data_IF_744228127817
#
_entry.id   IF_744228127817
#
_cell.length_a   1.000
_cell.length_b   1.000
_cell.length_c   1.000
_cell.angle_alpha   90.00
_cell.angle_beta   90.00
_cell.angle_gamma   90.00
#
_symmetry.space_group_name_H-M   'P 1'
#
loop_
_entity.id
_entity.type
_entity.pdbx_description
1 polymer ?
2 non-polymer ?
3 water ?
#
# COMPACT_ATOMS: atom_id res chain seq x y z
N UNK A 113 -10.94 -16.82 1.82
CA UNK A 113 -10.16 -18.06 1.86
C UNK A 113 -8.75 -17.69 1.49
N UNK A 114 -8.58 -17.34 0.20
CA UNK A 114 -7.34 -16.87 -0.32
C UNK A 114 -7.24 -15.45 0.18
N UNK A 115 -8.33 -14.62 0.08
CA UNK A 115 -8.29 -13.23 0.54
C UNK A 115 -8.00 -13.12 2.04
N UNK A 116 -8.65 -13.99 2.85
CA UNK A 116 -8.54 -14.00 4.31
C UNK A 116 -7.12 -14.31 4.73
N UNK A 117 -6.56 -15.35 4.13
CA UNK A 117 -5.19 -15.76 4.34
C UNK A 117 -4.19 -14.73 3.88
N UNK A 118 -4.44 -14.10 2.70
CA UNK A 118 -3.56 -13.06 2.18
C UNK A 118 -3.51 -11.86 3.11
N UNK A 119 -4.65 -11.44 3.63
CA UNK A 119 -4.71 -10.29 4.54
C UNK A 119 -3.87 -10.61 5.79
N UNK A 120 -4.10 -11.79 6.41
CA UNK A 120 -3.33 -12.23 7.58
C UNK A 120 -1.85 -12.35 7.31
N UNK A 121 -1.47 -12.86 6.12
CA UNK A 121 -0.08 -13.06 5.76
C UNK A 121 0.63 -11.75 5.47
N UNK A 122 -0.09 -10.76 4.90
CA UNK A 122 0.45 -9.46 4.58
C UNK A 122 0.70 -8.74 5.91
N UNK A 123 -0.23 -8.89 6.84
CA UNK A 123 -0.07 -8.27 8.16
C UNK A 123 1.09 -8.93 8.93
N UNK A 124 1.01 -10.24 9.10
CA UNK A 124 2.02 -10.98 9.89
C UNK A 124 3.42 -10.92 9.26
N UNK A 125 3.50 -11.13 7.95
CA UNK A 125 4.79 -11.23 7.27
C UNK A 125 5.40 -9.96 6.78
N UNK A 126 4.65 -8.84 6.86
CA UNK A 126 5.15 -7.57 6.37
C UNK A 126 4.84 -6.39 7.29
N UNK A 127 3.57 -5.99 7.36
CA UNK A 127 3.14 -4.79 8.10
C UNK A 127 3.56 -4.79 9.57
N UNK A 128 3.39 -5.92 10.25
CA UNK A 128 3.78 -6.13 11.65
C UNK A 128 5.29 -5.88 11.82
N UNK A 129 6.07 -6.10 10.76
CA UNK A 129 7.52 -5.93 10.85
C UNK A 129 8.00 -4.52 10.51
N UNK A 130 7.34 -3.83 9.56
CA UNK A 130 7.77 -2.49 9.16
C UNK A 130 7.09 -1.37 9.94
N UNK A 131 5.80 -1.50 10.26
CA UNK A 131 5.05 -0.40 10.86
C UNK A 131 5.65 0.07 12.22
N UNK A 132 6.14 -0.81 13.15
CA UNK A 132 6.75 -0.29 14.40
C UNK A 132 7.99 0.57 14.18
N UNK A 133 8.70 0.38 13.06
CA UNK A 133 9.93 1.10 12.72
C UNK A 133 9.75 2.28 11.76
N UNK A 134 8.54 2.43 11.20
CA UNK A 134 8.27 3.42 10.18
C UNK A 134 8.42 4.89 10.63
N UNK A 135 7.80 5.24 11.76
CA UNK A 135 7.81 6.63 12.30
C UNK A 135 9.21 7.16 12.49
N UNK A 136 10.13 6.33 13.01
CA UNK A 136 11.53 6.70 13.18
C UNK A 136 12.22 6.92 11.84
N UNK A 137 11.86 6.13 10.79
CA UNK A 137 12.48 6.29 9.48
C UNK A 137 12.02 7.61 8.85
N UNK A 138 10.74 7.96 9.05
CA UNK A 138 10.17 9.19 8.46
C UNK A 138 10.77 10.40 9.21
N UNK A 139 10.84 10.33 10.57
CA UNK A 139 11.45 11.36 11.42
C UNK A 139 12.89 11.61 11.00
N UNK A 140 13.66 10.53 10.74
CA UNK A 140 15.03 10.62 10.25
C UNK A 140 15.07 11.36 8.93
N UNK A 141 14.29 10.91 7.90
CA UNK A 141 14.23 11.57 6.61
C UNK A 141 13.88 13.06 6.73
N UNK A 142 12.91 13.40 7.61
CA UNK A 142 12.48 14.78 7.79
C UNK A 142 13.56 15.68 8.44
N UNK A 143 14.30 15.13 9.43
CA UNK A 143 15.37 15.80 10.17
C UNK A 143 16.63 16.01 9.33
N UNK A 144 16.81 15.24 8.23
CA UNK A 144 17.96 15.37 7.31
C UNK A 144 17.57 16.20 6.09
N UNK A 152 7.59 18.58 4.73
CA UNK A 152 7.80 17.39 5.55
C UNK A 152 6.94 16.21 5.08
N UNK A 153 7.54 15.02 5.03
CA UNK A 153 6.87 13.77 4.64
C UNK A 153 5.86 13.46 5.73
N UNK A 154 4.62 13.15 5.34
CA UNK A 154 3.63 12.78 6.35
C UNK A 154 4.00 11.46 7.03
N UNK A 155 3.46 11.25 8.24
CA UNK A 155 3.66 10.01 8.96
C UNK A 155 2.66 9.04 8.32
N UNK A 156 2.74 7.75 8.64
CA UNK A 156 1.85 6.72 8.13
C UNK A 156 2.19 6.22 6.73
N UNK A 157 2.13 4.90 6.58
CA UNK A 157 2.27 4.24 5.30
C UNK A 157 0.88 4.26 4.64
N UNK A 158 0.80 4.84 3.46
CA UNK A 158 -0.48 4.91 2.73
C UNK A 158 -0.49 3.74 1.78
N UNK A 159 -1.42 2.80 2.01
CA UNK A 159 -1.51 1.58 1.23
C UNK A 159 -2.66 1.65 0.22
N UNK A 160 -2.32 1.53 -1.05
CA UNK A 160 -3.32 1.58 -2.12
C UNK A 160 -3.95 0.23 -2.35
N UNK A 161 -5.26 0.21 -2.26
CA UNK A 161 -6.03 -1.01 -2.41
C UNK A 161 -7.00 -0.90 -3.60
N UNK A 162 -6.53 -1.03 -4.85
CA UNK A 162 -7.47 -0.95 -5.98
C UNK A 162 -8.29 -2.26 -6.03
N UNK A 163 -9.61 -2.14 -5.91
CA UNK A 163 -10.49 -3.31 -5.94
C UNK A 163 -10.50 -4.05 -7.31
N UNK A 164 -10.00 -3.39 -8.37
CA UNK A 164 -9.85 -4.03 -9.68
C UNK A 164 -8.58 -4.90 -9.71
N UNK A 165 -7.80 -4.87 -8.60
CA UNK A 165 -6.55 -5.64 -8.44
C UNK A 165 -5.49 -5.28 -9.48
N UNK A 166 -5.63 -4.10 -10.08
CA UNK A 166 -4.67 -3.59 -11.06
C UNK A 166 -3.54 -2.96 -10.28
N UNK A 167 -2.41 -3.65 -10.21
CA UNK A 167 -1.25 -3.18 -9.44
C UNK A 167 -0.06 -2.89 -10.37
N UNK A 168 0.06 -1.65 -10.93
CA UNK A 168 1.26 -1.35 -11.72
C UNK A 168 2.46 -1.17 -10.79
N UNK A 169 3.66 -1.45 -11.30
CA UNK A 169 4.88 -1.31 -10.52
C UNK A 169 5.36 0.13 -10.41
N UNK A 170 4.95 0.97 -11.36
CA UNK A 170 5.32 2.39 -11.43
C UNK A 170 4.08 3.25 -11.16
N UNK A 171 4.06 3.90 -9.99
CA UNK A 171 2.95 4.74 -9.55
C UNK A 171 2.70 5.96 -10.44
N UNK A 172 3.78 6.54 -11.01
CA UNK A 172 3.70 7.71 -11.90
C UNK A 172 2.95 7.39 -13.21
N UNK A 173 2.91 6.10 -13.59
CA UNK A 173 2.19 5.62 -14.76
C UNK A 173 0.68 5.61 -14.49
N UNK A 174 0.27 5.21 -13.27
CA UNK A 174 -1.12 5.17 -12.81
C UNK A 174 -1.72 6.59 -12.72
N UNK A 175 -0.88 7.58 -12.28
CA UNK A 175 -1.24 9.00 -12.19
C UNK A 175 0.04 9.86 -12.26
N UNK A 176 0.21 10.71 -13.32
CA UNK A 176 1.40 11.59 -13.38
C UNK A 176 1.49 12.57 -12.18
N UNK A 177 0.34 12.88 -11.56
CA UNK A 177 0.29 13.73 -10.36
C UNK A 177 0.81 13.05 -9.10
N UNK A 178 1.28 11.80 -9.23
CA UNK A 178 1.89 11.06 -8.11
C UNK A 178 3.33 10.92 -8.54
N UNK A 179 4.18 11.78 -7.98
CA UNK A 179 5.57 11.90 -8.39
C UNK A 179 6.55 11.37 -7.38
N UNK A 180 7.36 10.41 -7.81
CA UNK A 180 8.40 9.84 -6.94
C UNK A 180 9.37 10.95 -6.47
N UNK A 181 9.59 11.06 -5.16
CA UNK A 181 10.49 12.04 -4.54
C UNK A 181 11.79 11.40 -4.14
N UNK A 182 11.72 10.39 -3.24
CA UNK A 182 12.90 9.76 -2.68
C UNK A 182 12.55 8.42 -2.03
N UNK A 183 13.57 7.65 -1.66
CA UNK A 183 13.32 6.42 -0.91
C UNK A 183 13.50 6.81 0.53
N UNK A 184 12.77 6.16 1.43
CA UNK A 184 12.98 6.35 2.87
C UNK A 184 14.35 5.68 3.22
N UNK A 185 15.07 5.96 4.33
CA UNK A 185 16.24 5.11 4.64
C UNK A 185 15.75 3.65 4.82
N UNK A 186 16.43 2.68 4.22
CA UNK A 186 15.95 1.29 4.33
C UNK A 186 15.97 0.74 5.74
N UNK A 187 15.07 -0.18 6.03
CA UNK A 187 15.03 -0.91 7.28
C UNK A 187 15.62 -2.30 6.93
N UNK A 188 16.37 -2.92 7.86
CA UNK A 188 16.90 -4.28 7.66
C UNK A 188 16.60 -5.07 8.91
N UNK A 189 16.40 -6.38 8.75
CA UNK A 189 16.22 -7.28 9.88
C UNK A 189 16.54 -8.68 9.41
N UNK A 190 17.09 -9.49 10.30
CA UNK A 190 17.34 -10.90 10.01
C UNK A 190 15.98 -11.51 9.97
N UNK A 191 15.68 -12.17 8.89
CA UNK A 191 14.35 -12.70 8.70
C UNK A 191 14.42 -14.09 8.08
N UNK A 192 14.09 -15.15 8.87
CA UNK A 192 14.00 -16.56 8.47
C UNK A 192 15.26 -17.09 7.73
N UNK A 193 16.44 -16.72 8.21
CA UNK A 193 17.68 -17.11 7.57
C UNK A 193 18.21 -16.09 6.59
N UNK A 194 17.40 -15.05 6.25
CA UNK A 194 17.88 -14.00 5.38
C UNK A 194 18.50 -12.96 6.30
N UNK A 195 19.85 -12.85 6.29
CA UNK A 195 20.53 -11.85 7.13
C UNK A 195 20.28 -10.51 6.49
N UNK A 196 19.93 -9.51 7.29
CA UNK A 196 19.66 -8.15 6.80
C UNK A 196 18.67 -8.13 5.62
N UNK A 197 17.55 -8.83 5.76
CA UNK A 197 16.46 -8.74 4.81
C UNK A 197 16.12 -7.22 4.74
N UNK A 198 16.04 -6.67 3.53
CA UNK A 198 15.81 -5.24 3.35
C UNK A 198 14.34 -4.89 3.07
N UNK A 199 13.83 -3.91 3.83
CA UNK A 199 12.51 -3.32 3.61
C UNK A 199 12.73 -1.92 3.10
N UNK A 200 12.40 -1.71 1.81
CA UNK A 200 12.51 -0.47 1.06
C UNK A 200 11.11 0.14 0.91
N UNK A 201 10.98 1.48 1.09
CA UNK A 201 9.67 2.16 0.89
C UNK A 201 9.98 3.52 0.22
N UNK A 202 9.06 3.95 -0.65
CA UNK A 202 9.20 5.13 -1.48
C UNK A 202 8.28 6.26 -1.05
N UNK A 203 8.82 7.47 -1.15
CA UNK A 203 8.15 8.73 -0.83
C UNK A 203 7.69 9.37 -2.11
N UNK A 204 6.43 9.75 -2.14
CA UNK A 204 5.85 10.42 -3.30
C UNK A 204 5.30 11.78 -2.97
N UNK A 205 5.35 12.68 -3.94
CA UNK A 205 4.69 13.99 -3.79
C UNK A 205 3.40 13.90 -4.59
N UNK A 206 2.31 14.44 -4.03
CA UNK A 206 1.03 14.46 -4.69
C UNK A 206 0.79 15.86 -5.22
N UNK A 207 0.57 15.98 -6.54
CA UNK A 207 0.36 17.25 -7.22
C UNK A 207 -1.10 17.52 -7.51
N UNK A 208 -1.48 18.78 -7.50
CA UNK A 208 -2.86 19.20 -7.73
C UNK A 208 -2.81 20.56 -8.39
N UNK A 209 -3.23 20.60 -9.66
CA UNK A 209 -3.18 21.79 -10.53
C UNK A 209 -1.77 22.41 -10.58
N UNK A 210 -0.76 21.55 -10.67
CA UNK A 210 0.65 21.95 -10.75
C UNK A 210 1.29 22.32 -9.42
N UNK A 211 0.57 22.18 -8.31
CA UNK A 211 1.06 22.54 -6.97
C UNK A 211 1.35 21.27 -6.16
N UNK A 212 2.43 21.25 -5.38
CA UNK A 212 2.67 20.14 -4.44
C UNK A 212 1.65 20.30 -3.33
N UNK A 213 0.76 19.29 -3.16
CA UNK A 213 -0.31 19.30 -2.17
C UNK A 213 -0.10 18.35 -0.98
N UNK A 214 0.80 17.40 -1.11
CA UNK A 214 1.07 16.45 -0.04
C UNK A 214 2.29 15.60 -0.31
N UNK A 215 2.88 15.06 0.74
CA UNK A 215 4.06 14.20 0.61
C UNK A 215 3.83 13.01 1.52
N UNK A 216 3.92 11.79 0.98
CA UNK A 216 3.70 10.59 1.78
C UNK A 216 4.42 9.34 1.26
N UNK A 217 4.58 8.36 2.17
CA UNK A 217 5.13 7.05 1.87
C UNK A 217 3.91 6.28 1.34
N UNK A 218 4.04 5.79 0.10
CA UNK A 218 2.95 5.18 -0.64
C UNK A 218 3.40 3.95 -1.39
N UNK A 219 2.53 2.94 -1.37
CA UNK A 219 2.73 1.72 -2.16
C UNK A 219 1.40 1.02 -2.34
N UNK A 220 1.32 0.11 -3.30
CA UNK A 220 0.12 -0.73 -3.43
C UNK A 220 0.28 -1.91 -2.49
N UNK A 221 -0.83 -2.52 -2.06
CA UNK A 221 -0.79 -3.78 -1.32
C UNK A 221 -0.49 -4.89 -2.38
N UNK A 222 0.71 -5.49 -2.31
CA UNK A 222 1.13 -6.51 -3.27
C UNK A 222 0.23 -7.78 -3.29
N UNK A 223 -0.47 -8.19 -2.19
CA UNK A 223 -1.38 -9.36 -2.31
C UNK A 223 -2.51 -9.18 -3.33
N UNK A 224 -2.88 -7.94 -3.65
CA UNK A 224 -3.88 -7.70 -4.67
C UNK A 224 -3.33 -8.05 -6.08
N UNK A 225 -1.99 -7.96 -6.28
CA UNK A 225 -1.37 -8.39 -7.56
C UNK A 225 -1.38 -9.91 -7.60
N UNK A 226 -1.23 -10.58 -6.40
CA UNK A 226 -1.30 -12.03 -6.28
C UNK A 226 -2.70 -12.49 -6.66
N UNK A 227 -3.76 -11.83 -6.13
CA UNK A 227 -5.14 -12.16 -6.49
C UNK A 227 -5.30 -12.06 -8.03
N UNK A 228 -4.81 -10.96 -8.63
CA UNK A 228 -4.90 -10.79 -10.08
C UNK A 228 -4.21 -11.95 -10.81
N UNK A 229 -2.93 -12.17 -10.51
CA UNK A 229 -2.20 -13.25 -11.17
C UNK A 229 -2.78 -14.63 -10.95
N UNK A 230 -3.25 -14.94 -9.70
CA UNK A 230 -3.85 -16.23 -9.39
C UNK A 230 -5.05 -16.51 -10.26
N UNK A 231 -5.86 -15.48 -10.56
CA UNK A 231 -7.06 -15.68 -11.37
C UNK A 231 -6.71 -16.06 -12.83
N UNK A 232 -5.45 -15.82 -13.28
CA UNK A 232 -5.02 -16.17 -14.65
C UNK A 232 -4.46 -17.59 -14.76
N UNK A 233 -4.01 -18.19 -13.64
CA UNK A 233 -3.37 -19.51 -13.67
C UNK A 233 -4.43 -20.60 -13.52
N UNK A 234 -4.59 -21.49 -14.51
CA UNK A 234 -5.58 -22.58 -14.41
C UNK A 234 -5.42 -23.46 -13.16
N UNK A 235 -4.18 -23.77 -12.80
CA UNK A 235 -3.83 -24.64 -11.66
C UNK A 235 -4.20 -24.01 -10.31
N UNK A 236 -4.37 -22.67 -10.25
CA UNK A 236 -4.70 -21.97 -9.01
C UNK A 236 -6.11 -22.20 -8.51
N UNK A 237 -7.00 -22.72 -9.37
CA UNK A 237 -8.40 -22.97 -9.00
C UNK A 237 -9.12 -21.71 -8.55
N UNK A 238 -8.79 -20.57 -9.16
CA UNK A 238 -9.35 -19.26 -8.80
C UNK A 238 -9.96 -18.65 -10.04
N UNK A 239 -11.29 -18.57 -10.10
CA UNK A 239 -11.92 -18.02 -11.29
C UNK A 239 -11.72 -16.50 -11.43
N UNK A 240 -11.51 -16.02 -12.67
CA UNK A 240 -11.34 -14.59 -12.94
C UNK A 240 -12.49 -13.71 -12.41
N UNK A 241 -13.74 -14.22 -12.46
CA UNK A 241 -14.90 -13.45 -12.01
C UNK A 241 -15.02 -13.32 -10.46
N UNK A 242 -14.13 -14.01 -9.72
CA UNK A 242 -14.08 -13.95 -8.25
C UNK A 242 -13.13 -12.90 -7.70
N UNK A 243 -12.42 -12.19 -8.59
CA UNK A 243 -11.44 -11.19 -8.17
C UNK A 243 -12.00 -10.10 -7.30
N UNK A 244 -13.12 -9.48 -7.73
CA UNK A 244 -13.71 -8.37 -7.00
C UNK A 244 -14.12 -8.76 -5.58
N UNK A 245 -14.82 -9.90 -5.42
CA UNK A 245 -15.27 -10.43 -4.13
C UNK A 245 -14.05 -10.71 -3.21
N UNK A 246 -13.00 -11.31 -3.78
CA UNK A 246 -11.78 -11.57 -3.03
C UNK A 246 -11.05 -10.27 -2.65
N UNK A 247 -10.98 -9.27 -3.56
CA UNK A 247 -10.33 -7.98 -3.22
C UNK A 247 -11.06 -7.31 -2.07
N UNK A 248 -12.43 -7.31 -2.13
CA UNK A 248 -13.26 -6.71 -1.05
C UNK A 248 -13.00 -7.43 0.28
N UNK A 249 -12.97 -8.77 0.25
CA UNK A 249 -12.70 -9.56 1.48
C UNK A 249 -11.30 -9.25 2.02
N UNK A 250 -10.31 -9.10 1.10
CA UNK A 250 -8.94 -8.77 1.50
C UNK A 250 -8.92 -7.43 2.22
N UNK A 251 -9.60 -6.41 1.66
CA UNK A 251 -9.62 -5.06 2.24
C UNK A 251 -10.33 -5.02 3.57
N UNK A 252 -11.50 -5.68 3.65
CA UNK A 252 -12.27 -5.75 4.92
C UNK A 252 -11.49 -6.52 5.99
N UNK A 253 -10.84 -7.64 5.62
CA UNK A 253 -10.07 -8.40 6.62
C UNK A 253 -8.91 -7.58 7.16
N UNK A 254 -8.17 -6.90 6.24
CA UNK A 254 -7.00 -6.11 6.63
C UNK A 254 -7.44 -4.97 7.55
N UNK A 255 -8.60 -4.36 7.24
CA UNK A 255 -9.20 -3.30 8.04
C UNK A 255 -9.48 -3.83 9.44
N UNK A 256 -10.11 -5.02 9.55
CA UNK A 256 -10.43 -5.68 10.83
C UNK A 256 -9.19 -6.01 11.64
N UNK A 257 -8.11 -6.46 10.97
CA UNK A 257 -6.83 -6.74 11.62
C UNK A 257 -6.25 -5.45 12.20
N UNK A 258 -6.11 -4.42 11.35
CA UNK A 258 -5.50 -3.14 11.72
C UNK A 258 -6.27 -2.39 12.81
N UNK A 259 -7.60 -2.56 12.89
CA UNK A 259 -8.43 -1.95 13.93
C UNK A 259 -7.97 -2.41 15.32
N UNK A 260 -7.66 -3.70 15.48
CA UNK A 260 -7.22 -4.24 16.77
C UNK A 260 -5.71 -4.39 16.91
N UNK A 261 -4.91 -3.88 15.96
CA UNK A 261 -3.47 -4.01 16.01
C UNK A 261 -2.79 -2.78 16.61
N UNK A 264 0.10 -0.49 14.81
CA UNK A 264 -0.04 -0.70 13.38
C UNK A 264 -1.04 0.23 12.70
N UNK A 265 -2.26 0.37 13.25
CA UNK A 265 -3.34 1.23 12.74
C UNK A 265 -2.91 2.73 12.67
N UNK A 266 -2.25 3.22 13.73
CA UNK A 266 -1.81 4.61 13.77
C UNK A 266 -0.62 4.87 12.81
N UNK A 267 -0.01 3.78 12.32
CA UNK A 267 1.13 3.89 11.43
C UNK A 267 0.78 3.68 9.94
N UNK A 268 -0.50 3.46 9.60
CA UNK A 268 -0.84 3.29 8.19
C UNK A 268 -2.26 3.64 7.90
N UNK A 269 -2.55 3.89 6.64
CA UNK A 269 -3.86 4.28 6.17
C UNK A 269 -4.19 3.48 4.94
N UNK A 270 -5.35 2.82 4.93
CA UNK A 270 -5.79 1.99 3.79
C UNK A 270 -6.60 2.86 2.85
N UNK A 271 -6.27 2.83 1.53
CA UNK A 271 -6.95 3.63 0.51
C UNK A 271 -7.53 2.64 -0.48
N UNK A 272 -8.76 2.16 -0.17
CA UNK A 272 -9.51 1.20 -0.99
C UNK A 272 -10.40 2.00 -1.94
N UNK A 273 -10.37 1.66 -3.23
CA UNK A 273 -11.15 2.38 -4.25
C UNK A 273 -11.48 1.49 -5.43
N UNK A 274 -12.57 1.85 -6.13
CA UNK A 274 -13.08 1.20 -7.33
C UNK A 274 -13.10 2.22 -8.48
N UNK A 275 -12.36 1.96 -9.58
CA UNK A 275 -12.31 2.86 -10.73
C UNK A 275 -13.61 2.77 -11.56
N UNK A 276 -14.13 3.89 -12.13
CA UNK A 276 -15.33 3.79 -12.97
C UNK A 276 -15.02 3.34 -14.39
N UNK A 280 -14.98 7.31 -17.65
CA UNK A 280 -13.70 6.71 -17.32
C UNK A 280 -12.59 7.76 -17.09
N UNK A 281 -12.81 8.63 -16.09
CA UNK A 281 -11.85 9.64 -15.65
C UNK A 281 -11.78 9.53 -14.12
N UNK A 282 -10.65 9.02 -13.63
CA UNK A 282 -10.39 8.81 -12.22
C UNK A 282 -9.01 9.35 -11.87
N UNK A 283 -8.95 10.09 -10.78
CA UNK A 283 -7.71 10.68 -10.27
C UNK A 283 -7.25 9.94 -9.01
N UNK A 284 -6.19 9.14 -9.15
CA UNK A 284 -5.59 8.40 -8.03
C UNK A 284 -4.97 9.38 -7.03
N UNK A 285 -4.30 10.41 -7.53
CA UNK A 285 -3.72 11.45 -6.68
C UNK A 285 -4.77 12.12 -5.81
N UNK A 286 -5.97 12.40 -6.37
CA UNK A 286 -7.07 13.02 -5.61
C UNK A 286 -7.62 12.09 -4.53
N UNK A 287 -7.65 10.78 -4.81
CA UNK A 287 -8.09 9.74 -3.89
C UNK A 287 -7.17 9.74 -2.65
N UNK A 288 -5.84 9.76 -2.85
CA UNK A 288 -4.82 9.82 -1.78
C UNK A 288 -4.91 11.14 -1.02
N UNK A 289 -5.03 12.26 -1.75
CA UNK A 289 -5.11 13.59 -1.15
C UNK A 289 -6.28 13.71 -0.19
N UNK A 290 -7.43 13.15 -0.57
CA UNK A 290 -8.63 13.14 0.28
C UNK A 290 -8.31 12.46 1.63
N UNK A 291 -7.57 11.32 1.62
CA UNK A 291 -7.16 10.66 2.86
C UNK A 291 -6.13 11.46 3.65
N UNK A 292 -5.13 12.01 2.93
CA UNK A 292 -4.07 12.81 3.53
C UNK A 292 -4.63 14.07 4.22
N UNK A 293 -5.59 14.75 3.57
CA UNK A 293 -6.22 15.96 4.11
C UNK A 293 -7.10 15.66 5.35
N UNK A 294 -7.69 14.44 5.41
CA UNK A 294 -8.51 13.96 6.55
C UNK A 294 -7.66 13.90 7.82
N UNK A 295 -6.34 13.62 7.68
CA UNK A 295 -5.41 13.57 8.79
C UNK A 295 -5.12 14.97 9.36
N UNK A 296 -5.41 16.04 8.56
CA UNK A 296 -5.23 17.47 8.87
C UNK A 296 -3.77 17.82 9.17
#
# INVERSE_FOLDING_TARGET
>A
MAHHHHHHGSDSEVNQEAKPEVKPEVKPETHINLKVSDGSSEIFFKIKKTTPLRRLMEAFAKRQGKEMDSLTFLYDGIEIQADQTPEDLDMEDNDIIEAHREQIGGENLYFQSVAHGLAWSYYIGYLRLILPELQARIRTYNQHYNNLLRGAVSQRLYILLPLDCGVPDNLSMADPNIRFLDKLPQQTADRAGIKDRVYSNSIYELLENGQRAGTCVLEYATPLQTLFAMSQYSQAGFSREDRLEQAKLFCQTLEDILADAPESQNNCRLIAYQEPADDSSFSLSQEVLRHLRQEEKEEV
#
